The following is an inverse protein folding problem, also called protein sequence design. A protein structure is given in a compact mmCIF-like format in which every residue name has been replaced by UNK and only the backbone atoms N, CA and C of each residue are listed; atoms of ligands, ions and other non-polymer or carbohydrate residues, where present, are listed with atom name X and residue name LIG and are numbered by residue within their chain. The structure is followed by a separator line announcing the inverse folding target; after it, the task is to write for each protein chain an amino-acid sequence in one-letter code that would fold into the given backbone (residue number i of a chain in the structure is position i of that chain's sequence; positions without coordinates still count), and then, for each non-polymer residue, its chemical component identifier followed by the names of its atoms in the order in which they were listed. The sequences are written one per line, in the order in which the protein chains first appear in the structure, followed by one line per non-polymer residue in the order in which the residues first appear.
data_IF_234497266307
#
_entry.id   IF_234497266307
#
_cell.length_a   1.000
_cell.length_b   1.000
_cell.length_c   1.000
_cell.angle_alpha   90.00
_cell.angle_beta   90.00
_cell.angle_gamma   90.00
#
_symmetry.space_group_name_H-M   'P 1'
#
loop_
_entity.id
_entity.type
_entity.pdbx_description
1 polymer ?
#
# COMPACT_ATOMS: atom_id res chain seq x y z
N UNK A 1 62.30 2.11 -12.13
CA UNK A 1 61.39 1.81 -11.04
C UNK A 1 60.81 2.52 -10.45
N UNK A 2 61.04 3.69 -10.04
CA UNK A 2 60.82 4.89 -9.76
C UNK A 2 58.85 5.35 -10.24
N UNK A 3 59.84 5.70 -11.70
CA UNK A 3 58.63 6.81 -12.41
C UNK A 3 57.18 5.10 -12.89
N UNK A 4 57.70 4.51 -13.17
CA UNK A 4 56.55 2.99 -13.16
C UNK A 4 55.62 3.19 -12.50
N UNK A 5 56.17 3.32 -10.89
CA UNK A 5 55.25 2.97 -9.99
C UNK A 5 54.42 4.53 -9.59
N UNK A 6 54.99 5.59 -10.07
CA UNK A 6 54.30 6.75 -10.39
C UNK A 6 52.74 6.92 -11.10
N UNK A 7 53.52 6.20 -12.11
CA UNK A 7 52.65 6.30 -12.65
C UNK A 7 51.04 5.36 -12.89
N UNK A 8 51.87 4.13 -12.39
CA UNK A 8 50.63 3.17 -11.86
C UNK A 8 49.69 3.70 -10.76
N UNK A 9 50.03 4.52 -9.56
CA UNK A 9 49.52 4.98 -8.80
C UNK A 9 48.55 5.90 -9.40
N UNK A 10 49.24 6.69 -10.45
CA UNK A 10 48.46 8.06 -11.04
C UNK A 10 46.96 7.45 -11.79
N UNK A 11 46.96 6.38 -12.37
CA UNK A 11 46.62 5.34 -12.86
C UNK A 11 45.16 4.95 -12.23
N UNK A 12 45.96 4.36 -11.25
CA UNK A 12 44.74 3.55 -10.11
C UNK A 12 44.09 4.98 -9.07
N UNK A 13 44.54 6.23 -9.06
CA UNK A 13 43.87 7.13 -8.58
C UNK A 13 42.47 7.90 -9.73
N UNK A 14 43.21 8.04 -11.05
CA UNK A 14 42.17 8.12 -11.85
C UNK A 14 41.66 7.47 -12.28
N UNK A 15 41.09 5.90 -12.16
CA UNK A 15 40.28 5.46 -12.35
C UNK A 15 39.33 4.87 -10.85
N UNK A 16 39.48 5.43 -10.38
CA UNK A 16 39.08 5.32 -8.61
C UNK A 16 37.96 6.63 -8.63
N UNK A 17 38.49 7.62 -9.11
CA UNK A 17 37.75 8.87 -9.30
C UNK A 17 37.43 8.70 -10.15
N UNK A 18 37.30 8.10 -11.54
CA UNK A 18 36.20 7.92 -12.53
C UNK A 18 35.37 7.27 -12.04
N UNK A 19 35.42 6.16 -11.04
CA UNK A 19 34.63 5.22 -10.51
C UNK A 19 33.75 5.80 -10.06
N UNK A 20 33.61 6.21 -8.71
CA UNK A 20 33.68 7.33 -7.64
C UNK A 20 32.26 8.21 -7.88
N UNK A 21 33.14 9.06 -9.60
CA UNK A 21 32.06 10.07 -10.36
C UNK A 21 30.77 9.36 -11.32
N UNK A 22 31.36 7.69 -11.24
CA UNK A 22 30.29 7.31 -12.25
C UNK A 22 29.04 6.87 -11.71
N UNK A 23 29.28 6.46 -10.33
CA UNK A 23 28.43 5.86 -8.99
C UNK A 23 27.71 7.20 -8.90
N UNK A 24 28.54 8.17 -8.32
CA UNK A 24 27.18 9.60 -8.24
C UNK A 24 26.62 9.87 -9.16
N UNK A 25 26.91 10.31 -10.05
CA UNK A 25 26.21 10.50 -11.64
C UNK A 25 25.26 9.85 -11.71
N UNK A 26 25.55 8.39 -11.24
CA UNK A 26 24.27 7.53 -11.34
C UNK A 26 23.06 7.65 -10.33
N UNK A 27 23.77 7.78 -9.23
CA UNK A 27 23.16 8.13 -8.08
C UNK A 27 21.94 9.41 -7.92
N UNK A 28 22.71 10.33 -8.51
CA UNK A 28 21.70 11.45 -9.39
C UNK A 28 20.68 11.91 -10.21
N UNK A 29 21.14 10.98 -11.22
CA UNK A 29 20.28 10.32 -12.03
C UNK A 29 19.33 9.41 -11.90
N UNK A 30 19.31 8.96 -10.52
CA UNK A 30 18.23 7.91 -10.46
C UNK A 30 17.36 8.54 -9.19
N UNK A 31 17.73 9.59 -8.63
CA UNK A 31 17.56 10.09 -7.48
C UNK A 31 16.42 11.25 -8.21
N UNK A 32 16.60 12.20 -9.04
CA UNK A 32 16.33 12.92 -10.06
C UNK A 32 15.32 12.58 -10.92
N UNK A 33 15.43 11.16 -11.26
CA UNK A 33 14.19 10.30 -12.01
C UNK A 33 13.33 9.46 -11.40
N UNK A 34 13.32 9.75 -9.98
CA UNK A 34 12.44 9.05 -9.02
C UNK A 34 11.45 10.59 -8.49
N UNK A 35 12.21 11.41 -8.35
CA UNK A 35 11.47 12.48 -8.26
C UNK A 35 10.22 13.16 -9.39
N UNK A 36 10.81 13.06 -10.31
CA UNK A 36 9.79 13.44 -11.47
C UNK A 36 8.55 11.86 -11.83
N UNK A 37 9.17 11.26 -11.47
CA UNK A 37 8.35 9.41 -11.46
C UNK A 37 7.29 10.33 -10.39
N UNK A 38 7.64 10.77 -9.21
CA UNK A 38 6.31 10.99 -7.80
C UNK A 38 5.90 12.10 -8.92
N UNK A 39 5.95 13.02 -9.36
CA UNK A 39 5.28 14.11 -9.62
C UNK A 39 3.75 13.73 -10.80
N UNK A 40 5.24 13.01 -11.75
CA UNK A 40 4.01 12.53 -12.89
C UNK A 40 3.14 11.37 -11.83
N UNK A 41 3.28 10.36 -11.27
CA UNK A 41 2.24 9.81 -10.38
C UNK A 41 1.05 10.15 -9.84
N UNK A 42 1.53 11.18 -9.29
CA UNK A 42 1.15 12.31 -8.40
C UNK A 42 -0.39 12.57 -9.39
N UNK A 43 -0.09 13.36 -10.43
CA UNK A 43 -0.54 14.11 -11.65
C UNK A 43 -1.61 13.07 -12.29
N UNK A 44 -1.06 11.95 -13.19
CA UNK A 44 -1.57 11.51 -13.83
C UNK A 44 -2.01 9.67 -13.13
N UNK A 45 -1.39 9.28 -12.23
CA UNK A 45 -1.49 7.91 -11.83
C UNK A 45 -2.56 7.17 -11.69
N UNK A 46 -4.00 8.37 -11.19
CA UNK A 46 -5.08 8.29 -10.97
C UNK A 46 -6.20 8.59 -11.82
N UNK A 47 -6.07 9.65 -12.60
CA UNK A 47 -6.20 9.87 -14.26
C UNK A 47 -5.92 8.58 -15.32
N UNK A 48 -4.99 8.60 -15.31
CA UNK A 48 -4.65 7.63 -16.76
C UNK A 48 -5.41 5.88 -16.27
N UNK A 49 -5.59 6.14 -14.83
CA UNK A 49 -6.31 4.27 -14.59
C UNK A 49 -7.72 4.79 -14.75
N UNK A 50 -8.19 5.81 -14.71
CA UNK A 50 -9.82 5.96 -14.59
C UNK A 50 -10.21 6.38 -15.52
N UNK A 51 -9.46 7.70 -16.48
CA UNK A 51 -10.20 7.99 -17.85
C UNK A 51 -9.67 7.74 -19.22
N UNK A 52 -8.75 6.91 -18.70
CA UNK A 52 -7.94 5.83 -20.22
C UNK A 52 -7.87 4.47 -20.13
N UNK A 53 -8.91 3.68 -19.01
CA UNK A 53 -9.07 2.47 -18.76
C UNK A 53 -7.67 1.75 -18.91
N UNK A 54 -6.60 2.50 -18.40
CA UNK A 54 -5.63 2.19 -18.12
C UNK A 54 -4.76 1.22 -17.50
N UNK A 55 -5.69 0.05 -16.91
CA UNK A 55 -5.44 -0.59 -15.35
C UNK A 55 -4.26 -1.27 -14.96
N UNK A 56 -3.31 -1.14 -16.36
CA UNK A 56 -2.36 -1.74 -16.17
C UNK A 56 -0.86 -0.68 -15.86
N UNK A 57 -1.64 0.67 -15.53
CA UNK A 57 -0.21 1.73 -14.96
C UNK A 57 0.41 0.93 -13.77
N UNK A 58 0.07 0.49 -12.86
CA UNK A 58 0.54 0.22 -11.81
C UNK A 58 1.52 -0.86 -11.43
N UNK A 59 1.24 -2.07 -12.39
CA UNK A 59 1.95 -2.92 -12.67
C UNK A 59 2.81 -2.93 -13.86
N UNK A 60 3.14 -1.62 -15.09
CA UNK A 60 4.41 -1.04 -15.57
C UNK A 60 5.27 -0.49 -14.67
N UNK A 61 4.66 0.70 -13.71
CA UNK A 61 5.02 0.99 -12.31
C UNK A 61 5.98 0.29 -12.19
N UNK A 62 5.30 -0.68 -11.19
CA UNK A 62 5.94 -1.51 -10.15
C UNK A 62 7.21 -2.73 -11.39
N UNK A 63 6.98 -3.09 -12.13
CA UNK A 63 7.96 -3.77 -13.08
C UNK A 63 9.08 -2.84 -13.49
N UNK A 64 9.01 -1.48 -13.60
CA UNK A 64 9.73 -0.84 -14.14
C UNK A 64 10.46 -0.19 -12.97
N UNK A 65 10.10 0.07 -11.86
CA UNK A 65 10.91 0.51 -10.85
C UNK A 65 12.08 -0.51 -10.28
N UNK A 66 11.08 -2.08 -10.64
CA UNK A 66 11.98 -3.17 -10.22
C UNK A 66 13.20 -3.32 -10.77
N UNK A 67 12.82 -3.54 -12.26
CA UNK A 67 14.14 -3.13 -13.78
C UNK A 67 14.94 -2.36 -12.95
N UNK A 68 14.66 -0.87 -12.45
CA UNK A 68 15.91 -0.05 -11.92
C UNK A 68 16.46 -0.34 -11.37
N UNK A 69 16.00 -0.84 -9.82
CA UNK A 69 16.26 -1.56 -8.73
C UNK A 69 17.27 -2.44 -9.36
N UNK A 70 17.04 -3.58 -10.11
CA UNK A 70 18.04 -4.55 -10.35
C UNK A 70 19.44 -3.84 -10.93
N UNK A 71 18.86 -3.21 -12.01
CA UNK A 71 20.33 -2.34 -12.74
C UNK A 71 20.96 -1.90 -12.17
N UNK A 72 20.74 -0.91 -11.24
CA UNK A 72 21.81 0.18 -10.31
C UNK A 72 21.73 -0.83 -9.04
N UNK A 73 21.09 -1.48 -8.32
CA UNK A 73 21.23 -2.02 -6.84
C UNK A 73 20.93 -3.24 -6.60
N UNK A 74 21.11 -4.01 -7.20
CA UNK A 74 21.05 -5.61 -7.75
C UNK A 74 21.69 -5.85 -6.45
N UNK A 75 23.01 -5.49 -5.91
CA UNK A 75 23.37 -5.93 -4.46
C UNK A 75 23.14 -5.61 -3.04
N UNK A 76 22.58 -4.95 -3.20
CA UNK A 76 21.36 -4.55 -1.79
C UNK A 76 20.31 -5.30 -2.02
N UNK A 77 19.66 -5.45 -2.97
CA UNK A 77 18.35 -6.60 -2.64
C UNK A 77 19.03 -7.87 -2.69
N UNK A 78 20.27 -8.08 -3.60
CA UNK A 78 20.77 -9.69 -3.26
C UNK A 78 21.35 -9.49 -1.56
N UNK A 79 21.70 -8.38 -0.54
CA UNK A 79 21.56 -8.31 0.70
C UNK A 79 20.58 -8.65 1.77
N UNK A 80 19.71 -8.03 1.27
CA UNK A 80 18.93 -8.31 1.87
C UNK A 80 18.05 -9.44 2.55
N UNK A 81 18.19 -9.51 3.48
CA UNK A 81 17.50 -10.84 3.78
C UNK A 81 16.00 -11.25 3.58
N UNK A 82 15.67 -10.16 4.39
CA UNK A 82 14.17 -10.18 4.01
C UNK A 82 13.49 -10.13 2.52
N UNK A 83 14.14 -9.29 1.50
CA UNK A 83 13.95 -9.71 0.13
C UNK A 83 13.86 -10.99 -0.03
N UNK A 84 15.36 -11.46 0.33
CA UNK A 84 15.51 -12.78 -0.19
C UNK A 84 14.15 -14.32 0.28
N UNK A 85 14.20 -13.87 1.91
CA UNK A 85 12.91 -14.75 2.28
C UNK A 85 11.72 -14.50 1.73
N UNK A 86 11.00 -13.33 1.40
CA UNK A 86 9.50 -12.80 0.45
C UNK A 86 9.87 -13.64 -1.09
N UNK A 87 10.43 -13.44 -1.48
CA UNK A 87 11.20 -14.12 -2.74
C UNK A 87 11.10 -15.45 -2.82
N UNK A 88 11.72 -15.98 -1.85
CA UNK A 88 11.50 -17.52 -1.58
C UNK A 88 10.17 -18.15 -1.06
N UNK A 89 9.49 -16.84 -0.17
CA UNK A 89 8.03 -17.55 -0.15
C UNK A 89 7.38 -17.04 -1.03
N UNK A 90 7.64 -16.27 -2.09
CA UNK A 90 6.86 -16.03 -3.42
C UNK A 90 6.89 -17.78 -4.43
N UNK A 91 8.03 -18.01 -4.40
CA UNK A 91 8.59 -18.93 -5.37
C UNK A 91 7.55 -20.21 -4.15
N UNK A 92 8.02 -20.53 -3.03
CA UNK A 92 6.87 -21.33 -2.88
C UNK A 92 5.82 -21.26 -2.93
N UNK A 93 5.17 -20.54 -2.86
CA UNK A 93 3.66 -20.24 -3.13
C UNK A 93 3.33 -20.77 -4.48
N UNK A 94 3.97 -19.99 -5.25
CA UNK A 94 3.63 -20.64 -6.69
C UNK A 94 4.07 -21.81 -6.96
N UNK A 95 4.83 -22.21 -6.35
CA UNK A 95 5.13 -23.94 -6.80
C UNK A 95 4.10 -24.32 -6.10
N UNK A 96 3.64 -24.28 -4.75
CA UNK A 96 2.56 -24.91 -4.32
C UNK A 96 1.28 -25.12 -4.55
N UNK A 97 1.10 -23.13 -5.15
CA UNK A 97 -0.45 -23.40 -5.92
C UNK A 97 -0.68 -23.95 -6.84
N UNK A 98 0.54 -23.96 -7.84
CA UNK A 98 1.00 -25.11 -9.66
C UNK A 98 0.61 -26.46 -9.09
N UNK A 99 0.95 -26.95 -7.76
CA UNK A 99 1.08 -28.17 -7.89
C UNK A 99 -0.27 -28.74 -7.19
N UNK A 100 -0.84 -28.03 -5.95
CA UNK A 100 -2.46 -28.37 -5.55
C UNK A 100 -3.85 -28.01 -6.24
N UNK A 101 -3.50 -27.59 -7.37
CA UNK A 101 -4.38 -27.38 -8.48
C UNK A 101 -5.83 -26.55 -8.04
N UNK A 102 -6.06 -26.09 -6.38
CA UNK A 102 -7.17 -25.91 -6.35
C UNK A 102 -7.95 -24.80 -6.78
N UNK A 103 -7.37 -23.90 -7.86
CA UNK A 103 -7.65 -23.45 -8.90
C UNK A 103 -7.00 -24.11 -10.07
N UNK A 104 -8.24 -24.52 -11.20
CA UNK A 104 -7.26 -25.39 -12.21
C UNK A 104 -7.08 -24.53 -13.21
N UNK A 105 -7.27 -23.22 -13.13
CA UNK A 105 -6.63 -21.76 -14.27
C UNK A 105 -5.20 -21.47 -14.01
N UNK A 106 -4.48 -21.97 -14.63
CA UNK A 106 -3.12 -21.89 -14.82
C UNK A 106 -2.83 -20.11 -14.74
N UNK A 107 -3.85 -19.41 -15.71
CA UNK A 107 -3.17 -17.91 -15.74
C UNK A 107 -3.89 -17.13 -14.81
N UNK A 108 -5.17 -17.93 -14.47
CA UNK A 108 -5.49 -17.35 -12.87
C UNK A 108 -4.52 -17.29 -12.19
N UNK A 109 -3.85 -18.33 -11.66
CA UNK A 109 -2.76 -18.64 -10.21
C UNK A 109 -1.41 -17.88 -10.26
N UNK A 110 -1.32 -17.29 -12.24
CA UNK A 110 -0.23 -16.95 -12.85
C UNK A 110 -0.75 -14.99 -12.43
N UNK A 111 -1.78 -14.63 -12.82
CA UNK A 111 -2.33 -13.06 -12.55
C UNK A 111 -2.12 -13.06 -11.96
N UNK A 112 -3.30 -13.67 -10.48
CA UNK A 112 -3.24 -13.29 -9.30
C UNK A 112 -1.67 -13.41 -8.53
N UNK A 113 -0.85 -14.14 -8.80
CA UNK A 113 0.69 -14.05 -7.99
C UNK A 113 1.27 -12.82 -8.61
N UNK A 114 1.06 -12.52 -9.69
CA UNK A 114 2.10 -11.06 -9.90
C UNK A 114 0.99 -9.81 -9.19
N UNK A 115 -0.50 -9.76 -8.93
CA UNK A 115 -1.35 -8.97 -8.56
C UNK A 115 -0.25 -8.83 -7.21
N UNK A 116 -0.50 -9.78 -6.27
CA UNK A 116 -0.25 -10.00 -4.72
C UNK A 116 1.12 -9.65 -4.65
N UNK A 117 2.21 -9.91 -5.26
CA UNK A 117 3.93 -9.20 -5.40
C UNK A 117 3.93 -7.80 -5.21
N UNK A 118 2.94 -7.35 -6.02
CA UNK A 118 3.29 -6.20 -6.63
C UNK A 118 2.91 -5.12 -5.49
N UNK A 119 2.91 -5.13 -4.19
CA UNK A 119 3.13 -3.60 -3.43
C UNK A 119 4.56 -3.62 -2.52
N UNK A 120 4.61 -5.85 -2.56
CA UNK A 120 5.67 -5.91 -1.71
C UNK A 120 7.07 -5.71 -2.58
N UNK A 121 7.34 -6.14 -3.82
CA UNK A 121 8.33 -5.65 -4.77
C UNK A 121 8.70 -4.12 -5.23
N UNK A 122 7.33 -3.17 -5.71
CA UNK A 122 7.57 -2.10 -4.60
C UNK A 122 8.15 -1.64 -4.17
N UNK A 123 7.82 -1.84 -2.62
CA UNK A 123 8.66 -1.30 -1.73
C UNK A 123 10.41 -1.99 -1.86
N UNK A 124 10.61 -2.71 -1.89
CA UNK A 124 12.00 -3.61 -1.57
C UNK A 124 12.50 -2.60 -3.26
N UNK A 125 12.19 -2.30 -4.30
CA UNK A 125 12.79 -2.16 -4.77
C UNK A 125 13.00 -0.52 -4.99
N UNK A 126 12.33 0.57 -4.12
CA UNK A 126 12.42 1.44 -3.46
C UNK A 126 13.03 1.46 -2.35
N UNK A 127 13.14 0.89 -1.27
CA UNK A 127 13.81 0.47 -0.13
C UNK A 127 15.43 0.48 -0.68
N UNK A 128 15.68 -0.53 -1.93
CA UNK A 128 16.95 -0.83 -2.68
C UNK A 128 17.38 0.39 -3.37
N UNK A 129 16.98 1.14 -3.42
CA UNK A 129 17.12 2.14 -4.20
C UNK A 129 17.45 3.40 -3.70
N UNK A 130 16.53 3.55 -2.66
CA UNK A 130 17.12 4.24 -1.04
C UNK A 130 17.28 6.17 -2.33
N UNK A 131 16.13 6.57 -2.51
CA UNK A 131 16.24 8.09 -3.32
C UNK A 131 16.26 9.13 -2.12
N UNK A 132 17.04 10.06 -2.58
CA UNK A 132 17.27 11.08 -1.55
C UNK A 132 17.21 12.58 -2.08
N UNK A 133 15.91 13.42 -1.30
CA UNK A 133 15.36 14.56 -2.40
C UNK A 133 15.93 15.30 -1.29
N UNK A 134 15.87 16.21 -2.16
CA UNK A 134 17.01 17.57 -1.68
C UNK A 134 15.88 18.60 -1.41
N UNK A 135 16.31 19.34 -0.42
CA UNK A 135 14.86 20.45 0.20
C UNK A 135 14.39 21.14 -0.41
N UNK A 136 14.71 21.84 -1.98
CA UNK A 136 13.91 22.06 -2.92
C UNK A 136 13.00 21.02 -3.34
N UNK A 137 13.67 19.89 -3.65
CA UNK A 137 12.31 18.97 -3.80
C UNK A 137 11.36 18.69 -2.84
N UNK A 138 11.64 18.41 -2.11
CA UNK A 138 10.53 18.78 -0.81
C UNK A 138 9.94 19.28 -0.67
N UNK A 139 9.98 20.76 -0.76
CA UNK A 139 9.10 21.72 -0.92
C UNK A 139 8.37 21.96 -1.87
N UNK A 140 8.42 21.50 -3.30
CA UNK A 140 7.74 21.15 -4.56
C UNK A 140 6.57 20.29 -4.43
N UNK A 141 7.27 19.05 -3.82
CA UNK A 141 6.46 18.10 -3.47
C UNK A 141 4.95 18.03 -3.07
N UNK A 142 5.49 19.36 -1.43
CA UNK A 142 4.30 19.40 -1.00
C UNK A 142 3.72 20.81 -1.56
N UNK A 143 4.23 21.63 -2.37
CA UNK A 143 3.39 22.64 -3.08
C UNK A 143 2.36 21.59 -4.42
N UNK A 144 3.19 20.40 -4.58
CA UNK A 144 2.23 20.14 -5.60
C UNK A 144 0.71 19.54 -5.56
N UNK A 145 1.46 18.53 -3.95
CA UNK A 145 0.27 17.92 -2.99
C UNK A 145 -0.81 18.74 -2.74
N UNK A 146 -0.86 20.11 -2.42
CA UNK A 146 -1.42 21.06 -2.05
C UNK A 146 -2.03 21.62 -3.11
N UNK A 147 -1.95 21.74 -3.96
CA UNK A 147 -2.32 21.97 -5.50
C UNK A 147 -3.30 21.38 -5.76
N UNK A 148 -3.12 20.72 -6.20
CA UNK A 148 -3.53 19.15 -6.88
C UNK A 148 -4.45 18.58 -5.81
N UNK A 149 -4.78 18.92 -4.48
CA UNK A 149 -5.88 18.56 -3.71
C UNK A 149 -6.59 19.61 -3.97
N UNK A 150 -6.32 20.93 -3.90
CA UNK A 150 -7.11 22.23 -4.30
C UNK A 150 -8.13 21.59 -5.89
N UNK A 151 -7.20 21.26 -6.58
CA UNK A 151 -7.84 21.26 -7.94
C UNK A 151 -8.83 20.37 -7.77
N UNK A 152 -7.97 18.88 -7.83
CA UNK A 152 -9.19 17.91 -7.37
C UNK A 152 -10.40 18.27 -6.41
N UNK A 153 -10.89 19.02 -5.83
CA UNK A 153 -11.80 19.56 -4.89
C UNK A 153 -12.48 20.47 -6.15
N UNK A 154 -12.06 21.25 -6.48
CA UNK A 154 -12.54 22.51 -7.20
C UNK A 154 -12.83 21.71 -8.97
N UNK A 155 -12.36 20.55 -9.11
CA UNK A 155 -13.19 19.67 -10.37
C UNK A 155 -14.57 19.62 -9.89
N UNK A 156 -14.72 18.93 -8.97
CA UNK A 156 -15.71 18.47 -8.13
C UNK A 156 -16.91 19.52 -8.32
N UNK A 157 -16.35 20.71 -7.42
CA UNK A 157 -17.58 21.84 -7.51
C UNK A 157 -18.01 22.20 -8.75
N UNK A 158 -17.00 22.35 -9.69
CA UNK A 158 -17.68 22.95 -10.72
C UNK A 158 -18.40 21.88 -11.65
N UNK A 159 -17.95 20.65 -11.88
CA UNK A 159 -18.88 19.46 -12.52
C UNK A 159 -19.66 18.78 -11.74
N UNK A 160 -19.93 19.10 -10.61
CA UNK A 160 -21.14 18.54 -9.76
C UNK A 160 -21.30 17.22 -9.51
N UNK A 161 -20.21 16.88 -10.18
CA UNK A 161 -20.54 15.17 -10.64
C UNK A 161 -19.00 14.17 -10.21
N UNK A 162 -18.92 13.69 -8.86
CA UNK A 162 -17.82 13.25 -8.51
C UNK A 162 -17.58 11.86 -9.53
N UNK A 163 -18.00 11.26 -9.68
CA UNK A 163 -18.15 9.60 -10.52
C UNK A 163 -17.54 9.78 -12.21
N UNK A 164 -18.26 11.16 -12.62
CA UNK A 164 -17.18 11.70 -13.70
C UNK A 164 -16.01 12.21 -13.74
N UNK A 165 -15.49 12.63 -12.57
CA UNK A 165 -14.37 13.21 -12.47
C UNK A 165 -13.20 11.75 -12.38
N UNK A 166 -13.90 11.03 -11.51
CA UNK A 166 -12.75 9.58 -10.62
C UNK A 166 -13.18 8.73 -10.69
N UNK A 167 -14.50 8.50 -11.63
CA UNK A 167 -14.80 6.91 -11.81
C UNK A 167 -15.22 6.83 -10.03
N UNK A 168 -15.41 6.50 -9.20
CA UNK A 168 -15.62 6.08 -8.08
C UNK A 168 -15.15 7.04 -7.00
N UNK A 169 -16.05 7.66 -5.90
CA UNK A 169 -15.59 8.51 -4.96
C UNK A 169 -14.26 7.69 -3.79
N UNK A 170 -14.55 6.56 -3.81
CA UNK A 170 -13.36 6.07 -2.95
C UNK A 170 -12.06 6.70 -4.07
N UNK A 171 -11.65 6.31 -5.17
CA UNK A 171 -10.86 7.53 -5.63
C UNK A 171 -10.58 8.21 -5.45
N UNK A 172 -11.21 9.12 -5.36
CA UNK A 172 -11.19 10.36 -4.99
C UNK A 172 -10.56 11.19 -3.57
N UNK A 173 -10.84 10.47 -2.67
CA UNK A 173 -10.93 10.25 -1.16
C UNK A 173 -9.45 10.18 -0.51
N UNK A 174 -9.27 8.72 -1.32
CA UNK A 174 -7.85 8.23 -1.67
C UNK A 174 -6.67 9.00 -2.14
N UNK A 175 -6.71 9.59 -3.28
CA UNK A 175 -6.11 10.68 -3.56
C UNK A 175 -6.00 11.57 -2.92
N UNK A 176 -6.72 12.23 -2.02
CA UNK A 176 -6.50 13.40 -1.44
C UNK A 176 -5.56 12.96 0.03
N UNK A 177 -5.80 11.34 0.68
CA UNK A 177 -5.21 10.58 1.59
C UNK A 177 -3.91 10.97 1.25
N UNK A 178 -3.24 10.40 -0.17
CA UNK A 178 -1.98 10.25 -0.78
C UNK A 178 -1.47 11.75 -0.81
N UNK A 179 -2.23 12.70 -1.44
CA UNK A 179 -1.64 14.23 -1.18
C UNK A 179 -1.25 14.05 -0.12
N UNK A 180 -2.37 14.09 1.37
CA UNK A 180 -1.93 14.45 2.53
C UNK A 180 -0.80 13.28 3.27
N UNK A 181 -0.37 12.39 3.02
CA UNK A 181 0.21 11.47 3.54
C UNK A 181 2.14 12.35 2.39
N UNK A 182 1.96 12.26 1.59
CA UNK A 182 2.90 13.17 1.26
C UNK A 182 3.78 14.46 1.28
N UNK A 183 2.38 15.51 1.54
CA UNK A 183 2.83 16.59 2.25
C UNK A 183 3.44 16.49 3.15
N UNK A 184 2.35 15.58 4.30
CA UNK A 184 2.96 15.38 5.63
C UNK A 184 4.34 14.42 5.89
N UNK A 185 4.27 13.73 5.03
CA UNK A 185 6.15 13.22 5.44
C UNK A 185 7.42 14.34 4.67
N UNK A 186 6.94 14.71 3.74
CA UNK A 186 8.10 16.03 3.03
C UNK A 186 7.99 17.59 3.86
N UNK A 187 6.89 18.24 4.40
CA UNK A 187 6.72 19.55 5.52
C UNK A 187 7.52 18.81 6.73
N UNK A 188 7.87 19.90 7.65
CA UNK A 188 8.42 19.90 8.81
C UNK A 188 6.92 19.68 9.56
N UNK A 189 7.52 18.92 10.93
CA UNK A 189 6.35 18.46 12.01
C UNK A 189 5.73 19.77 12.90
N UNK A 190 5.68 20.87 11.90
CA UNK A 190 5.08 22.24 12.70
C UNK A 190 3.34 22.32 12.90
N UNK A 191 2.72 22.90 13.75
CA UNK A 191 1.58 23.25 14.06
C UNK A 191 0.64 23.42 12.81
N UNK A 192 1.31 24.38 11.93
CA UNK A 192 0.65 24.89 10.46
C UNK A 192 1.08 23.64 9.46
N UNK A 193 1.83 22.67 9.73
CA UNK A 193 1.71 22.08 8.40
C UNK A 193 0.42 20.47 8.85
N UNK A 194 0.63 20.13 10.14
CA UNK A 194 -0.36 19.26 10.68
C UNK A 194 -1.57 19.60 10.25
N UNK A 195 -2.06 21.16 10.85
CA UNK A 195 -3.39 21.71 10.00
C UNK A 195 -3.69 21.36 8.62
N UNK A 196 -2.94 21.80 7.85
CA UNK A 196 -2.87 21.47 6.52
C UNK A 196 -2.39 20.26 5.80
N UNK A 197 -2.23 19.36 6.56
CA UNK A 197 -2.40 17.61 6.03
C UNK A 197 -3.34 17.34 6.41
N UNK A 198 -4.36 17.71 7.61
CA UNK A 198 -5.52 17.49 7.96
C UNK A 198 -6.42 18.10 7.26
N UNK A 199 -6.83 19.55 6.76
CA UNK A 199 -7.61 19.98 5.90
C UNK A 199 -7.56 19.51 4.63
N UNK A 200 -6.06 19.12 3.95
CA UNK A 200 -6.72 18.34 2.85
C UNK A 200 -7.30 17.05 2.53
N UNK A 201 -7.20 15.84 3.89
CA UNK A 201 -8.20 15.05 4.06
C UNK A 201 -9.57 14.98 4.51
N UNK A 202 -9.76 16.58 5.19
CA UNK A 202 -11.32 17.07 5.23
C UNK A 202 -11.91 17.16 3.76
N UNK A 203 -10.85 17.71 2.75
CA UNK A 203 -11.51 18.46 1.39
C UNK A 203 -12.02 16.76 1.13
N UNK A 204 -11.87 15.60 1.42
CA UNK A 204 -12.73 14.26 1.18
C UNK A 204 -14.03 14.07 1.65
N UNK A 205 -14.80 14.85 2.56
CA UNK A 205 -15.82 14.41 3.01
C UNK A 205 -16.70 14.99 1.80
N UNK A 206 -16.88 15.28 1.04
CA UNK A 206 -17.68 15.39 -0.34
C UNK A 206 -17.99 14.05 -1.11
N UNK A 207 -16.71 13.54 -0.06
CA UNK A 207 -17.39 11.73 -1.03
C UNK A 207 -18.61 11.18 -0.44
N UNK A 208 -19.12 11.14 0.80
CA UNK A 208 -19.69 10.94 1.81
C UNK A 208 -19.36 9.11 2.45
N UNK A 209 -17.98 9.03 2.32
CA UNK A 209 -18.09 7.32 2.63
C UNK A 209 -17.50 7.41 3.74
N UNK A 210 -18.05 6.36 4.68
CA UNK A 210 -18.15 6.41 6.20
C UNK A 210 -16.79 5.68 6.39
N UNK A 211 -16.01 5.45 5.49
CA UNK A 211 -15.09 4.85 5.96
C UNK A 211 -13.92 6.16 6.50
N UNK A 212 -14.18 6.98 5.35
CA UNK A 212 -13.40 7.92 5.26
C UNK A 212 -13.66 9.02 6.87
N UNK A 213 -14.56 9.17 7.82
CA UNK A 213 -14.74 9.31 9.46
C UNK A 213 -13.80 8.57 10.03
N UNK A 214 -13.54 7.59 9.85
CA UNK A 214 -12.80 6.87 10.68
C UNK A 214 -11.26 6.70 10.42
N UNK A 215 -10.65 7.18 9.35
CA UNK A 215 -9.24 7.93 8.23
C UNK A 215 -9.54 9.42 9.07
N UNK A 216 -9.86 10.15 9.14
CA UNK A 216 -9.88 11.91 9.68
C UNK A 216 -9.87 11.87 11.03
N UNK A 217 -10.77 10.95 11.84
CA UNK A 217 -10.45 10.92 13.38
C UNK A 217 -9.38 10.53 13.67
N UNK A 218 -8.81 9.04 13.11
CA UNK A 218 -7.68 8.49 13.16
C UNK A 218 -6.12 9.70 12.59
N UNK A 219 -6.27 10.27 11.64
CA UNK A 219 -5.34 11.37 11.45
C UNK A 219 -5.42 12.09 12.35
N UNK A 220 -6.59 13.01 12.86
CA UNK A 220 -6.53 14.11 13.96
C UNK A 220 -5.85 13.30 14.98
N UNK A 221 -6.17 11.99 16.12
CA UNK A 221 -5.75 12.02 16.72
C UNK A 221 -4.01 11.74 16.62
N UNK A 222 -3.58 10.96 15.22
CA UNK A 222 -2.25 11.04 15.29
C UNK A 222 -1.80 12.17 14.90
N UNK A 223 -2.08 13.76 14.37
CA UNK A 223 -1.23 13.97 14.11
C UNK A 223 -1.23 15.56 15.57
N UNK A 224 -2.04 15.46 16.55
CA UNK A 224 -2.41 16.37 17.26
C UNK A 224 -2.23 15.79 18.99
N UNK A 225 -2.34 14.50 19.01
CA UNK A 225 -2.72 13.76 20.72
C UNK A 225 -1.87 13.40 21.08
N UNK A 226 -1.07 12.63 19.90
CA UNK A 226 -0.04 11.58 19.98
C UNK A 226 1.27 12.50 20.25
N UNK A 227 2.54 12.65 21.20
CA UNK A 227 3.61 13.75 21.50
C UNK A 227 4.57 12.79 21.60
N UNK A 228 4.33 11.43 22.35
CA UNK A 228 5.61 10.58 22.62
C UNK A 228 5.08 9.07 22.01
N UNK A 229 5.63 8.07 22.24
CA UNK A 229 5.59 7.05 21.69
C UNK A 229 3.86 6.45 22.76
N UNK A 230 3.41 5.64 22.34
CA UNK A 230 1.99 5.26 22.72
C UNK A 230 2.57 3.94 23.26
N UNK A 231 2.36 3.76 24.70
CA UNK A 231 2.60 2.42 25.43
C UNK A 231 0.92 1.88 25.45
N UNK A 232 1.34 0.65 25.25
CA UNK A 232 -0.28 0.03 25.44
C UNK A 232 -0.61 -0.13 27.03
N UNK A 233 -1.57 0.86 27.71
CA UNK A 233 -1.84 0.47 29.59
C UNK A 233 -3.43 0.71 29.19
N UNK A 234 -3.85 0.54 30.37
CA UNK A 234 -5.61 0.51 30.24
C UNK A 234 -6.22 1.83 29.81
N UNK A 235 -5.79 3.14 30.11
CA UNK A 235 -6.15 4.25 29.49
C UNK A 235 -5.69 4.79 27.83
N UNK A 236 -5.05 4.37 27.49
CA UNK A 236 -5.00 3.99 25.65
C UNK A 236 -5.56 2.83 25.23
N UNK A 237 -5.82 1.71 26.24
CA UNK A 237 -6.84 1.05 25.66
C UNK A 237 -8.24 1.53 25.47
N UNK A 238 -8.61 2.10 26.89
CA UNK A 238 -10.04 2.91 27.13
C UNK A 238 -10.40 4.02 25.72
N UNK A 239 -8.98 4.66 25.44
CA UNK A 239 -9.17 5.73 24.08
C UNK A 239 -9.50 4.97 23.36
N UNK A 240 -8.35 4.28 22.81
CA UNK A 240 -8.48 2.99 21.93
C UNK A 240 -10.34 3.00 21.66
N UNK A 241 -10.63 2.13 22.29
CA UNK A 241 -12.15 1.56 22.90
C UNK A 241 -13.42 2.55 22.71
N UNK A 242 -13.21 3.78 23.20
CA UNK A 242 -13.93 4.86 22.84
C UNK A 242 -14.07 5.55 21.55
N UNK A 243 -13.23 5.62 20.93
CA UNK A 243 -12.52 5.91 19.35
C UNK A 243 -13.22 4.82 19.12
N UNK A 244 -12.92 3.83 18.61
CA UNK A 244 -13.63 2.57 17.61
C UNK A 244 -15.03 2.69 18.23
N UNK A 245 -16.26 2.72 18.96
CA UNK A 245 -17.30 3.04 19.34
C UNK A 245 -17.35 4.26 18.83
N UNK A 246 -17.28 5.35 18.70
CA UNK A 246 -17.48 6.36 18.28
C UNK A 246 -17.26 6.66 16.47
N UNK A 247 -16.84 5.79 16.17
CA UNK A 247 -16.52 5.22 14.61
C UNK A 247 -17.60 4.40 14.42
N UNK A 248 -17.77 3.47 14.99
CA UNK A 248 -19.59 2.78 14.91
C UNK A 248 -20.63 3.33 14.69
N UNK A 249 -20.37 4.34 15.91
CA UNK A 249 -21.62 5.31 15.83
C UNK A 249 -21.98 5.62 14.68
N UNK A 250 -20.90 6.53 14.32
CA UNK A 250 -20.81 7.33 13.02
C UNK A 250 -20.95 7.02 11.54
N UNK A 251 -21.14 5.51 11.68
CA UNK A 251 -21.03 4.50 10.67
C UNK A 251 -22.13 3.50 10.76
N UNK A 252 -23.13 3.62 11.95
CA UNK A 252 -24.09 2.38 12.36
C UNK A 252 -24.79 2.20 11.22
N UNK A 253 -25.37 2.87 10.20
CA UNK A 253 -26.17 2.02 9.27
C UNK A 253 -25.69 1.37 8.20
N UNK A 254 -24.03 1.52 8.05
CA UNK A 254 -22.71 0.76 7.59
C UNK A 254 -22.93 -0.84 8.04
N UNK A 255 -22.33 -0.31 9.50
CA UNK A 255 -22.58 -1.57 10.21
C UNK A 255 -23.34 -2.57 10.13
N UNK A 256 -24.95 -1.79 10.34
CA UNK A 256 -26.18 -2.84 10.28
C UNK A 256 -26.16 -3.67 9.15
N UNK A 257 -25.86 -2.86 7.52
CA UNK A 257 -25.86 -3.07 6.64
C UNK A 257 -25.16 -4.46 6.23
N UNK A 258 -24.08 -4.03 6.46
CA UNK A 258 -23.04 -4.98 5.62
C UNK A 258 -22.35 -6.04 6.80
N UNK A 259 -22.76 -6.06 8.06
CA UNK A 259 -22.53 -6.82 9.41
C UNK A 259 -23.54 -7.57 10.14
N UNK A 260 -24.80 -6.78 10.64
CA UNK A 260 -25.80 -7.82 10.84
C UNK A 260 -26.93 -8.39 9.72
N UNK A 261 -27.41 -7.63 8.70
CA UNK A 261 -28.44 -7.81 7.84
C UNK A 261 -27.38 -8.17 6.48
N UNK A 262 -26.15 -8.68 6.73
CA UNK A 262 -25.03 -9.10 5.26
C UNK A 262 -24.80 -10.16 5.44
N UNK A 263 -24.99 -11.08 6.69
CA UNK A 263 -24.57 -12.26 7.15
C UNK A 263 -25.72 -13.44 6.56
N UNK A 264 -26.82 -12.91 6.48
CA UNK A 264 -27.84 -13.88 5.97
C UNK A 264 -27.46 -14.46 4.45
N UNK A 265 -27.66 -15.68 4.55
CA UNK A 265 -27.15 -17.25 3.79
C UNK A 265 -27.73 -16.62 2.08
N UNK A 266 -28.91 -16.07 2.67
CA UNK A 266 -30.14 -16.51 1.44
C UNK A 266 -29.93 -14.78 0.96
N UNK A 267 -30.06 -14.01 1.61
CA UNK A 267 -29.33 -12.71 1.05
C UNK A 267 -28.46 -11.71 1.74
N UNK A 268 -27.35 -12.37 1.63
CA UNK A 268 -26.07 -12.07 2.14
C UNK A 268 -25.24 -11.06 0.92
N UNK A 269 -24.50 -10.17 1.51
CA UNK A 269 -23.77 -9.42 1.18
C UNK A 269 -22.65 -10.00 0.38
N UNK A 270 -21.65 -10.00 -0.87
CA UNK A 270 -20.57 -10.83 -1.01
C UNK A 270 -19.85 -10.62 0.06
N UNK A 271 -19.37 -8.97 -0.10
CA UNK A 271 -18.03 -8.60 0.94
C UNK A 271 -18.27 -9.92 2.59
N UNK A 272 -19.46 -9.26 3.27
CA UNK A 272 -19.69 -10.08 4.73
C UNK A 272 -19.45 -11.58 4.75
N UNK A 273 -19.99 -12.11 3.94
CA UNK A 273 -19.98 -13.79 3.72
C UNK A 273 -18.69 -13.91 3.33
N UNK A 274 -17.50 -13.28 2.09
CA UNK A 274 -16.28 -13.89 2.04
C UNK A 274 -15.52 -13.31 3.65
N UNK A 275 -15.55 -12.76 4.32
CA UNK A 275 -15.25 -12.53 5.45
C UNK A 275 -15.44 -13.98 6.71
N UNK A 276 -16.65 -14.17 6.02
CA UNK A 276 -17.53 -15.39 6.95
C UNK A 276 -16.85 -16.44 7.25
N UNK A 277 -16.69 -16.73 5.72
CA UNK A 277 -16.10 -18.57 5.50
C UNK A 277 -14.76 -18.48 5.72
N UNK A 278 -14.15 -17.11 5.94
CA UNK A 278 -12.14 -17.44 6.77
C UNK A 278 -12.18 -18.68 7.64
N UNK A 279 -12.52 -18.33 9.01
CA UNK A 279 -12.13 -19.33 10.02
C UNK A 279 -12.26 -21.13 9.40
N UNK A 280 -13.21 -21.02 8.46
CA UNK A 280 -13.67 -22.54 7.52
C UNK A 280 -12.29 -23.00 6.58
N UNK A 281 -12.30 -22.17 5.49
CA UNK A 281 -10.71 -21.97 4.27
C UNK A 281 -9.69 -22.62 5.01
N UNK A 282 -9.52 -21.41 6.45
CA UNK A 282 -8.11 -21.20 6.87
C UNK A 282 -8.37 -22.73 7.65
N UNK A 283 -9.02 -23.58 8.18
CA UNK A 283 -8.98 -24.83 8.99
C UNK A 283 -9.11 -26.04 8.15
N UNK A 284 -9.80 -25.87 6.49
CA UNK A 284 -9.61 -26.86 5.72
C UNK A 284 -8.43 -26.83 5.18
N UNK A 285 -7.39 -25.97 4.78
CA UNK A 285 -6.49 -25.48 4.14
C UNK A 285 -5.31 -25.10 4.65
N UNK A 286 -5.26 -25.85 5.96
CA UNK A 286 -4.24 -25.36 7.03
C UNK A 286 -2.66 -26.46 6.93
N UNK A 287 -1.45 -25.65 6.96
CA UNK A 287 -1.60 -24.47 7.57
C UNK A 287 -0.89 -23.32 5.98
N UNK A 288 -1.21 -23.92 4.58
CA UNK A 288 -0.52 -23.14 3.80
C UNK A 288 -1.83 -22.17 3.00
N UNK A 289 -3.15 -22.65 3.17
CA UNK A 289 -3.85 -22.30 2.73
C UNK A 289 -4.38 -22.68 1.10
N UNK A 290 -5.27 -22.24 0.34
CA UNK A 290 -5.86 -23.23 -1.29
C UNK A 290 -4.71 -22.17 -1.82
N UNK A 291 -3.79 -21.49 -2.24
CA UNK A 291 -2.95 -20.93 -2.95
C UNK A 291 -3.79 -19.59 -3.62
N UNK A 292 -2.51 -19.13 -4.54
CA UNK A 292 -2.77 -18.14 -5.12
C UNK A 292 -4.32 -18.30 -6.22
N UNK A 293 -5.02 -17.52 -6.91
CA UNK A 293 -5.99 -17.47 -7.34
C UNK A 293 -6.99 -17.79 -7.10
N UNK A 294 -7.49 -18.48 -5.74
CA UNK A 294 -8.51 -19.27 -5.33
C UNK A 294 -9.54 -18.41 -4.42
N UNK A 295 -9.04 -17.14 -3.61
CA UNK A 295 -10.25 -16.70 -2.55
C UNK A 295 -9.94 -15.07 -2.93
N UNK A 296 -11.14 -14.42 -2.83
CA UNK A 296 -11.57 -13.39 -2.52
C UNK A 296 -10.32 -11.99 -3.31
N UNK A 297 -10.27 -12.42 -4.65
CA UNK A 297 -9.36 -11.63 -5.67
C UNK A 297 -9.87 -11.74 -7.11
N UNK A 298 -9.75 -10.53 -7.95
CA UNK A 298 -10.25 -10.36 -9.08
C UNK A 298 -9.60 -11.85 -9.97
N UNK A 299 -8.81 -12.22 -10.13
CA UNK A 299 -8.34 -13.84 -10.69
C UNK A 299 -9.57 -14.58 -10.49
N UNK A 300 -10.01 -14.77 -9.04
CA UNK A 300 -10.75 -15.61 -8.95
C UNK A 300 -11.83 -15.79 -9.16
N UNK A 301 -12.16 -14.48 -9.28
CA UNK A 301 -13.58 -14.60 -10.09
C UNK A 301 -13.76 -14.13 -11.53
N UNK A 302 -12.70 -14.07 -12.19
CA UNK A 302 -12.35 -13.96 -13.55
C UNK A 302 -12.24 -15.47 -14.13
N UNK A 303 -11.62 -15.99 -13.21
CA UNK A 303 -10.91 -17.94 -13.70
C UNK A 303 -11.73 -18.80 -12.81
N UNK A 304 -13.10 -18.61 -12.59
CA UNK A 304 -13.89 -18.59 -11.31
C UNK A 304 -13.49 -19.99 -10.71
N UNK A 305 -12.89 -19.59 -9.06
CA UNK A 305 -12.45 -20.23 -8.13
C UNK A 305 -13.66 -21.81 -7.79
N UNK A 306 -12.99 -22.70 -7.25
CA UNK A 306 -14.26 -24.08 -7.19
C UNK A 306 -14.23 -23.78 -5.74
N UNK A 307 -13.65 -23.03 -4.75
CA UNK A 307 -13.90 -22.50 -3.42
C UNK A 307 -15.23 -22.01 -3.47
N UNK A 308 -16.28 -20.70 -4.76
CA UNK A 308 -16.93 -20.45 -4.23
C UNK A 308 -18.16 -21.17 -4.07
N UNK A 309 -18.15 -22.30 -4.78
CA UNK A 309 -19.22 -23.61 -4.82
C UNK A 309 -19.27 -24.07 -3.34
N UNK A 310 -17.88 -24.55 -3.28
CA UNK A 310 -17.48 -25.61 -2.28
C UNK A 310 -17.91 -25.16 -0.42
N UNK A 311 -17.83 -23.62 -1.09
CA UNK A 311 -18.43 -22.85 0.66
C UNK A 311 -19.72 -22.33 0.31
N UNK A 312 -20.30 -22.52 -0.57
CA UNK A 312 -21.96 -21.49 -0.96
C UNK A 312 -21.76 -20.75 -1.64
N UNK A 313 -20.96 -20.32 -1.60
CA UNK A 313 -21.07 -19.01 -2.23
C UNK A 313 -21.24 -18.36 -3.70
N UNK A 314 -21.04 -19.49 -4.60
CA UNK A 314 -22.23 -19.29 -5.65
C UNK A 314 -23.52 -18.94 -5.59
N UNK A 315 -24.03 -18.99 -4.79
CA UNK A 315 -25.79 -18.71 -4.63
C UNK A 315 -25.69 -17.20 -4.50
N UNK A 316 -24.71 -16.23 -3.55
CA UNK A 316 -24.57 -14.83 -3.72
C UNK A 316 -24.81 -14.43 -4.36
N UNK A 317 -25.70 -13.05 -5.01
CA UNK A 317 -25.71 -12.13 -6.00
C UNK A 317 -24.57 -11.41 -5.80
N UNK A 318 -23.66 -11.13 -7.29
CA UNK A 318 -22.35 -10.64 -7.75
C UNK A 318 -21.33 -11.66 -7.47
N UNK A 319 -21.87 -13.13 -7.11
CA UNK A 319 -20.17 -14.09 -6.89
C UNK A 319 -20.77 -15.38 -7.70
N UNK A 320 -21.71 -15.21 -8.41
CA UNK A 320 -21.61 -16.23 -9.88
C UNK A 320 -20.45 -16.02 -10.63
N UNK A 321 -21.13 -17.42 -11.32
CA UNK A 321 -19.77 -17.81 -12.55
C UNK A 321 -20.88 -17.32 -13.98
N UNK A 322 -19.44 -16.48 -14.56
CA UNK A 322 -19.77 -15.42 -15.65
C UNK A 322 -20.65 -14.59 -15.74
N UNK A 323 -21.16 -13.95 -14.01
CA UNK A 323 -21.86 -12.76 -14.20
C UNK A 323 -21.49 -10.84 -14.68
N UNK A 324 -19.79 -11.14 -14.51
CA UNK A 324 -19.58 -10.26 -15.28
C UNK A 324 -18.99 -9.36 -13.85
N UNK A 325 -19.29 -9.57 -11.93
CA UNK A 325 -19.21 -8.99 -11.37
C UNK A 325 -18.23 -9.60 -10.87
N UNK A 326 -17.13 -9.65 -10.84
CA UNK A 326 -15.51 -9.96 -10.19
C UNK A 326 -15.55 -8.95 -9.43
N UNK A 327 -15.86 -7.78 -9.23
CA UNK A 327 -15.05 -6.68 -8.73
C UNK A 327 -16.30 -6.94 -7.02
N UNK A 328 -17.67 -8.12 -7.12
CA UNK A 328 -17.79 -7.98 -5.74
C UNK A 328 -16.85 -8.87 -5.13
N UNK A 329 -16.06 -9.69 -5.93
CA UNK A 329 -15.04 -11.19 -5.29
C UNK A 329 -13.86 -10.16 -4.79
N UNK A 330 -13.41 -9.49 -5.67
CA UNK A 330 -12.18 -8.67 -5.44
C UNK A 330 -12.55 -7.51 -4.21
N UNK A 331 -13.49 -7.60 -3.12
CA UNK A 331 -14.22 -6.18 -2.57
C UNK A 331 -12.89 -5.95 -1.26
N UNK A 332 -12.38 -6.79 -0.91
CA UNK A 332 -11.79 -6.55 0.17
C UNK A 332 -10.70 -7.03 0.29
N UNK A 333 -8.80 -6.54 0.80
CA UNK A 333 -7.70 -7.41 0.81
C UNK A 333 -7.75 -8.16 1.72
N UNK A 334 -8.09 -8.56 3.05
CA UNK A 334 -8.01 -9.39 3.77
C UNK A 334 -8.56 -10.79 4.42
N UNK A 335 -9.30 -10.69 3.10
CA UNK A 335 -10.11 -12.22 3.04
C UNK A 335 -9.40 -13.01 1.70
N UNK A 336 -8.56 -12.21 1.00
CA UNK A 336 -7.70 -12.81 0.29
C UNK A 336 -6.42 -13.39 0.93
N UNK A 337 -5.95 -12.91 2.26
CA UNK A 337 -5.18 -13.86 3.20
C UNK A 337 -5.13 -15.04 3.30
N UNK A 338 -6.45 -15.52 2.84
CA UNK A 338 -7.25 -16.91 3.26
C UNK A 338 -6.07 -17.76 2.35
N UNK A 339 -5.38 -17.32 1.20
CA UNK A 339 -4.80 -17.99 0.14
C UNK A 339 -3.98 -18.45 0.88
N UNK A 340 -2.93 -17.85 1.24
CA UNK A 340 -1.40 -17.85 2.13
C UNK A 340 -1.90 -19.21 3.71
N UNK A 341 -2.86 -18.81 3.88
CA UNK A 341 -3.32 -19.48 5.40
C UNK A 341 -2.88 -18.91 6.49
N UNK A 342 -1.90 -19.75 7.21
CA UNK A 342 -1.68 -19.33 8.59
C UNK A 342 -0.44 -18.58 8.32
N UNK A 343 0.10 -19.61 7.60
CA UNK A 343 1.76 -19.13 7.41
C UNK A 343 2.02 -18.04 6.59
N UNK A 344 1.12 -17.46 5.81
CA UNK A 344 1.34 -16.10 5.20
C UNK A 344 0.49 -15.36 5.53
N UNK A 345 -0.67 -15.60 6.25
CA UNK A 345 -0.98 -14.59 7.86
C UNK A 345 0.13 -13.99 8.56
N UNK A 346 0.61 -14.72 9.17
CA UNK A 346 2.02 -14.76 9.94
C UNK A 346 3.04 -13.26 9.30
N UNK A 347 2.94 -14.34 8.44
CA UNK A 347 4.42 -13.49 7.28
C UNK A 347 4.13 -11.62 7.13
N UNK A 348 2.58 -11.68 6.76
CA UNK A 348 2.26 -10.19 6.99
C UNK A 348 2.13 -9.38 7.93
N UNK A 349 1.59 -9.99 9.25
CA UNK A 349 1.67 -9.62 10.63
C UNK A 349 3.36 -9.23 10.92
N UNK A 350 4.13 -10.03 10.42
CA UNK A 350 5.83 -9.74 10.72
C UNK A 350 6.37 -8.77 9.74
N UNK A 351 6.23 -8.93 8.18
CA UNK A 351 6.24 -7.91 7.67
C UNK A 351 5.86 -6.35 8.49
N UNK A 352 4.46 -5.80 8.60
CA UNK A 352 4.13 -4.41 9.49
C UNK A 352 4.99 -4.45 10.45
N UNK A 353 5.37 -5.25 11.61
CA UNK A 353 5.71 -5.20 13.01
C UNK A 353 7.47 -4.90 12.73
N UNK A 354 7.60 -5.47 12.01
CA UNK A 354 9.24 -4.92 11.38
C UNK A 354 9.15 -3.62 11.32
N UNK A 355 7.96 -2.95 10.35
CA UNK A 355 8.53 -1.79 9.76
C UNK A 355 8.09 -0.49 11.34
N UNK A 356 7.34 -1.38 11.82
CA UNK A 356 6.67 -0.50 13.58
C UNK A 356 7.74 -0.37 14.74
N UNK A 357 9.09 -1.74 14.55
CA UNK A 357 10.02 -1.74 15.68
C UNK A 357 10.93 -0.68 14.62
N UNK A 358 11.30 -0.75 13.39
CA UNK A 358 12.19 0.29 12.92
C UNK A 358 12.06 1.51 13.35
N UNK A 359 10.39 2.14 13.24
CA UNK A 359 10.22 3.35 13.40
C UNK A 359 10.04 3.62 14.64
N UNK A 360 10.12 2.59 15.79
CA UNK A 360 10.27 2.93 17.20
C UNK A 360 11.90 3.30 17.18
N UNK A 361 12.62 2.35 16.76
CA UNK A 361 14.19 2.79 16.79
C UNK A 361 14.72 4.09 16.36
N UNK A 362 13.93 4.62 15.05
CA UNK A 362 14.06 6.27 14.61
C UNK A 362 13.84 6.67 15.33
N UNK A 363 12.81 6.94 16.40
CA UNK A 363 12.05 7.77 17.24
C UNK A 363 13.49 7.96 18.75
N UNK A 364 13.76 6.36 19.17
CA UNK A 364 14.94 6.67 20.00
C UNK A 364 16.14 7.27 19.63
N UNK A 365 16.45 7.26 18.36
CA UNK A 365 17.64 7.07 18.09
C UNK A 365 17.57 9.29 17.50
N UNK A 366 16.54 9.66 17.14
CA UNK A 366 16.37 10.80 16.51
C UNK A 366 15.46 11.79 17.52
N UNK A 367 14.82 11.25 18.66
CA UNK A 367 14.01 11.84 19.15
C UNK A 367 12.89 12.38 18.40
N UNK A 368 12.77 12.48 17.15
CA UNK A 368 11.75 12.82 16.38
C UNK A 368 10.33 11.84 16.66
N UNK A 369 9.52 12.56 17.07
CA UNK A 369 7.92 11.87 16.97
C UNK A 369 7.27 12.02 15.48
N UNK A 370 8.11 12.67 14.58
CA UNK A 370 7.28 12.79 13.58
C UNK A 370 7.06 11.88 12.41
N UNK A 371 8.04 10.88 12.33
CA UNK A 371 8.70 9.72 11.83
C UNK A 371 7.73 8.43 12.28
N UNK A 372 7.36 8.12 13.56
CA UNK A 372 6.24 7.57 14.15
C UNK A 372 4.97 7.79 14.02
N UNK A 373 4.58 9.29 14.57
CA UNK A 373 3.29 9.76 13.98
C UNK A 373 3.10 8.94 12.23
N UNK A 374 3.86 9.43 11.59
CA UNK A 374 3.71 9.13 9.93
C UNK A 374 3.31 7.37 9.90
N UNK A 375 4.08 7.33 10.49
CA UNK A 375 3.97 5.66 10.31
C UNK A 375 2.46 4.69 10.89
N UNK A 376 2.39 5.15 12.07
CA UNK A 376 0.51 5.07 12.74
C UNK A 376 -0.08 5.57 11.61
N UNK A 377 -0.12 6.91 11.37
CA UNK A 377 -1.17 7.61 10.48
C UNK A 377 -1.01 6.66 9.09
N UNK A 378 -0.10 6.05 8.58
CA UNK A 378 0.05 5.42 6.94
C UNK A 378 -0.67 4.42 7.30
N UNK A 379 -0.28 3.39 8.50
CA UNK A 379 -0.42 2.07 8.65
C UNK A 379 -2.20 1.86 9.44
N UNK A 380 -2.98 3.16 9.72
CA UNK A 380 -4.28 2.90 10.07
C UNK A 380 -4.87 3.04 9.00
N UNK A 381 -4.28 3.86 7.95
CA UNK A 381 -5.01 4.19 6.48
C UNK A 381 -5.52 2.68 5.71
N UNK A 382 -4.07 2.28 5.61
CA UNK A 382 -3.98 1.16 4.95
C UNK A 382 -5.04 -0.07 5.66
N UNK A 383 -4.61 -0.21 7.20
CA UNK A 383 -5.54 -0.90 7.42
C UNK A 383 -6.96 -0.85 7.17
N UNK A 384 -7.62 0.46 7.31
CA UNK A 384 -9.05 0.80 7.38
C UNK A 384 -9.27 0.88 5.42
N UNK A 385 -8.74 0.80 4.76
CA UNK A 385 -8.91 1.23 3.42
C UNK A 385 -8.66 -1.00 2.99
N UNK A 386 -8.18 -1.36 3.52
CA UNK A 386 -8.01 -2.73 2.93
C UNK A 386 -8.73 -3.66 3.62
N UNK A 387 -9.64 -3.05 4.34
CA UNK A 387 -10.94 -3.74 5.02
C UNK A 387 -11.88 -3.70 4.05
N UNK A 388 -12.43 -3.01 2.95
CA UNK A 388 -13.36 -2.51 1.99
C UNK A 388 -12.81 -2.38 0.71
N UNK A 389 -11.36 -2.42 0.58
CA UNK A 389 -10.94 -2.51 -1.26
C UNK A 389 -9.49 -3.03 -1.21
N UNK A 390 -8.96 -3.88 -2.10
CA UNK A 390 -8.10 -4.49 -2.41
C UNK A 390 -6.85 -3.28 -2.40
N UNK A 391 -6.85 -1.80 -1.53
CA UNK A 391 -5.92 -0.73 -2.18
C UNK A 391 -4.69 -0.49 -2.25
N UNK A 392 -4.16 -1.60 -1.39
CA UNK A 392 -2.35 -1.53 -1.27
C UNK A 392 -2.45 -2.14 -2.42
N UNK A 393 -2.79 -3.19 -3.15
CA UNK A 393 -2.77 -4.11 -4.27
C UNK A 393 -3.11 -2.90 -6.01
N UNK A 394 -3.73 -1.57 -5.53
CA UNK A 394 -3.72 -0.84 -6.68
C UNK A 394 -3.03 -0.05 -6.89
N UNK A 395 -3.05 1.01 -8.05
CA UNK A 395 -2.80 2.30 -7.78
C UNK A 395 -2.09 3.15 -6.87
N UNK A 396 -3.56 3.07 -6.26
CA UNK A 396 -3.60 4.00 -4.60
C UNK A 396 -2.46 3.83 -3.84
N UNK A 397 -2.27 2.24 -3.69
CA UNK A 397 -1.18 2.04 -2.57
C UNK A 397 0.32 2.32 -3.10
N UNK A 398 0.68 2.67 -4.27
CA UNK A 398 1.93 2.62 -4.33
C UNK A 398 2.61 4.04 -3.51
N UNK A 399 1.79 4.69 -3.61
CA UNK A 399 2.38 6.53 -3.06
C UNK A 399 2.60 5.63 -1.46
N UNK A 400 1.80 5.03 -0.45
CA UNK A 400 1.84 4.99 0.84
C UNK A 400 2.90 3.73 1.17
N UNK A 401 3.29 2.75 -0.08
CA UNK A 401 4.54 1.64 -0.36
C UNK A 401 5.78 1.80 -0.76
N UNK A 402 5.55 3.61 -1.32
CA UNK A 402 6.84 4.03 -1.48
C UNK A 402 7.69 4.82 -0.36
N UNK A 403 6.42 6.17 0.53
CA UNK A 403 6.84 6.41 1.19
C UNK A 403 6.96 5.73 2.42
N UNK A 404 6.34 4.36 2.50
CA UNK A 404 7.30 3.35 3.81
C UNK A 404 8.64 3.16 3.34
N UNK A 405 8.48 2.80 2.47
CA UNK A 405 10.08 2.41 1.76
C UNK A 405 10.93 3.61 2.08
N UNK A 406 11.13 4.63 1.53
CA UNK A 406 11.82 6.10 2.21
C UNK A 406 11.92 6.15 3.66
N UNK A 407 10.92 5.88 4.31
CA UNK A 407 10.81 6.30 5.98
C UNK A 407 11.78 4.89 6.16
N UNK A 408 12.16 3.86 5.82
CA UNK A 408 12.94 2.75 6.50
C UNK A 408 14.46 3.10 6.08
N UNK A 409 14.41 3.78 4.98
CA UNK A 409 15.70 4.45 4.72
C UNK A 409 16.76 5.48 5.24
N UNK A 410 15.96 6.02 6.80
CA UNK A 410 16.02 7.05 7.46
C UNK A 410 16.90 6.16 8.62
N UNK A 411 16.63 4.97 8.66
CA UNK A 411 17.53 4.02 9.72
C UNK A 411 18.71 4.15 9.71
N UNK A 412 19.42 4.09 8.43
CA UNK A 412 21.01 4.19 7.65
C UNK A 412 22.12 5.19 8.17
N UNK A 413 20.71 6.47 8.17
CA UNK A 413 21.64 7.75 8.32
C UNK A 413 21.62 7.94 9.88
#
# INVERSE_FOLDING_TARGET
MYLIFVQQKKSLLNYSFHYRYMQWYKKYSLNRFLYFYILFYCVFGVFLYNALDWSLIDEFSVFFIFILACLFRIRKLCRNREFIFFVLLYIFYLTYSLIRKVNPSLLGVILDSLQQIKPYLFFYSIYAINPQFTQSNKKYICKISLILSIAAFLLIVISGNLFFCFGHPTHYYNLLINYALLYFYFSDFTFKNRKITLLIILLGLISLKGKLYGEIVSFFCFLFCVKRKIKINLRTVIYAIILILLTCYLIWDRINLYIISGVDEENGIARALLYLRIPQILSDYFPFGPGFGTYANYFSGEYYSPLYEEYGLHKVWGMQEGEGLHNFIADAYYPQLVQYGFVGFLCFILFWKRRYYNVVFILRRTGSIKSYVFFCSLLVYILIECSTAPTIQTNLGLIPMFLLAVQENQKVI
#
